data_IF_124835208277
#
_entry.id   IF_124835208277
#
_cell.length_a   1.000
_cell.length_b   1.000
_cell.length_c   1.000
_cell.angle_alpha   90.00
_cell.angle_beta   90.00
_cell.angle_gamma   90.00
#
_symmetry.space_group_name_H-M   'P 1'
#
loop_
_entity.id
_entity.type
_entity.pdbx_description
1 polymer ?
#
# COMPACT_ATOMS: atom_id res chain seq x y z
N UNK A 1 8.10 26.13 -3.90
CA UNK A 1 7.84 25.25 -4.81
C UNK A 1 8.61 24.25 -5.04
N UNK A 2 9.74 24.22 -5.63
CA UNK A 2 11.10 23.40 -5.64
C UNK A 2 11.18 22.19 -4.95
N UNK A 3 11.64 23.17 -3.66
CA UNK A 3 11.40 22.67 -2.38
C UNK A 3 10.48 21.35 -2.19
N UNK A 4 8.85 22.19 -2.12
CA UNK A 4 8.13 21.40 -1.50
C UNK A 4 7.51 19.88 -3.10
N UNK A 5 8.24 20.00 -4.41
CA UNK A 5 8.17 19.42 -4.86
C UNK A 5 9.08 17.74 -4.64
N UNK A 6 10.41 18.42 -4.40
CA UNK A 6 11.02 17.62 -4.08
C UNK A 6 10.79 17.04 -3.26
N UNK A 7 10.05 17.13 -1.77
CA UNK A 7 10.04 16.39 -0.64
C UNK A 7 8.53 15.39 -0.97
N UNK A 8 7.99 15.73 -1.67
CA UNK A 8 6.66 14.81 -2.58
C UNK A 8 7.83 13.89 -3.58
N UNK A 9 7.98 14.10 -3.98
CA UNK A 9 9.29 13.12 -4.90
C UNK A 9 9.79 11.84 -3.59
N UNK A 10 10.32 12.52 -2.58
CA UNK A 10 11.09 11.79 -1.85
C UNK A 10 10.28 10.92 -1.09
N UNK A 11 9.20 11.52 -0.64
CA UNK A 11 8.02 11.01 -0.17
C UNK A 11 7.55 9.26 -0.76
N UNK A 12 7.58 9.82 -1.78
CA UNK A 12 6.72 8.36 -2.79
C UNK A 12 8.48 8.15 -2.80
N UNK A 13 9.35 7.85 -3.09
CA UNK A 13 10.62 7.28 -3.24
C UNK A 13 10.63 6.27 -1.73
N UNK A 14 10.39 6.88 -0.19
CA UNK A 14 10.35 6.34 0.87
C UNK A 14 9.44 5.23 0.69
N UNK A 15 8.25 5.60 0.12
CA UNK A 15 6.64 4.45 0.00
C UNK A 15 7.23 3.36 -0.84
N UNK A 16 8.09 3.21 -1.78
CA UNK A 16 8.55 2.38 -2.58
C UNK A 16 9.71 1.71 -1.71
N UNK A 17 10.10 2.07 -0.99
CA UNK A 17 11.13 1.67 -0.53
C UNK A 17 10.34 0.42 0.94
N UNK A 18 9.00 1.34 1.31
CA UNK A 18 8.32 0.55 2.31
C UNK A 18 7.69 -0.43 1.49
N UNK A 19 6.67 -0.13 0.27
CA UNK A 19 6.52 -1.58 -0.58
C UNK A 19 7.46 -2.31 -0.76
N UNK A 20 8.69 -2.52 -0.78
CA UNK A 20 9.82 -3.27 -1.28
C UNK A 20 9.91 -4.42 -0.39
N UNK A 21 10.35 -3.95 1.12
CA UNK A 21 10.69 -4.41 2.40
C UNK A 21 9.38 -5.23 2.72
N UNK A 22 8.10 -4.38 2.46
CA UNK A 22 6.93 -5.15 2.89
C UNK A 22 6.59 -6.42 1.99
N UNK A 23 6.72 -6.51 0.75
CA UNK A 23 6.84 -7.69 -0.66
C UNK A 23 7.79 -8.69 -0.02
N UNK A 24 8.90 -8.35 0.62
CA UNK A 24 10.18 -9.52 1.03
C UNK A 24 9.65 -9.97 1.86
N UNK A 25 9.06 -9.07 2.99
CA UNK A 25 8.28 -9.78 4.44
C UNK A 25 7.21 -10.95 3.96
N UNK A 26 6.24 -10.43 3.58
CA UNK A 26 5.23 -11.07 2.90
C UNK A 26 5.53 -12.29 2.08
N UNK A 27 6.66 -12.30 0.77
CA UNK A 27 7.19 -13.35 -0.48
C UNK A 27 7.83 -14.47 0.51
N UNK A 28 7.97 -14.62 1.87
CA UNK A 28 8.75 -15.35 2.71
C UNK A 28 7.20 -16.44 3.07
N UNK A 29 6.12 -16.05 2.56
CA UNK A 29 5.21 -17.31 3.01
C UNK A 29 4.26 -17.69 2.13
N UNK A 30 4.77 -19.50 2.64
CA UNK A 30 4.12 -20.04 1.48
C UNK A 30 3.13 -19.94 0.71
N UNK A 31 2.00 -19.19 1.53
CA UNK A 31 0.74 -18.56 1.11
C UNK A 31 0.17 -17.47 0.76
N UNK A 32 1.55 -16.71 0.23
CA UNK A 32 1.65 -15.79 -0.58
C UNK A 32 1.72 -15.69 -1.83
N UNK A 33 0.52 -15.59 -2.65
CA UNK A 33 0.35 -16.13 -4.35
C UNK A 33 1.05 -15.32 -5.03
N UNK A 34 0.69 -13.50 -4.50
CA UNK A 34 0.83 -12.54 -5.71
C UNK A 34 1.05 -11.31 -4.39
N UNK A 35 1.79 -10.11 -4.51
CA UNK A 35 1.71 -9.02 -4.15
C UNK A 35 1.72 -8.39 -5.33
N UNK A 36 0.96 -7.29 -4.96
CA UNK A 36 0.45 -6.07 -6.33
C UNK A 36 0.40 -4.63 -5.70
N UNK A 37 1.22 -3.98 -6.02
CA UNK A 37 1.45 -2.36 -5.74
C UNK A 37 0.39 -1.81 -6.08
N UNK A 38 -0.53 -0.63 -5.61
CA UNK A 38 -1.23 0.21 -6.58
C UNK A 38 -1.49 1.43 -5.75
N UNK A 39 -2.38 2.07 -6.23
CA UNK A 39 -2.59 3.54 -5.44
C UNK A 39 -1.62 4.30 -6.29
N UNK A 40 -1.61 5.56 -5.55
CA UNK A 40 -0.10 6.63 -6.15
C UNK A 40 1.14 6.40 -5.58
N UNK A 41 1.17 5.93 -5.37
CA UNK A 41 2.80 5.22 -4.85
C UNK A 41 3.07 4.20 -6.47
N UNK A 42 2.11 3.65 -6.69
CA UNK A 42 2.47 2.40 -7.53
C UNK A 42 2.51 3.19 -9.28
N UNK A 43 2.01 4.03 -9.52
CA UNK A 43 1.74 5.37 -10.60
C UNK A 43 2.99 6.00 -11.01
N UNK A 44 3.51 6.59 -11.71
CA UNK A 44 3.97 8.39 -12.24
C UNK A 44 3.30 9.03 -11.28
N UNK A 45 3.99 10.08 -10.26
CA UNK A 45 3.72 11.03 -9.91
C UNK A 45 3.26 12.20 -11.30
N UNK A 46 1.91 12.74 -10.98
CA UNK A 46 1.14 13.52 -11.79
C UNK A 46 1.33 15.30 -11.47
N UNK A 47 0.82 16.15 -12.09
CA UNK A 47 0.33 17.34 -11.50
C UNK A 47 -1.14 17.60 -11.22
N UNK A 48 -1.05 18.52 -9.82
CA UNK A 48 -2.61 18.14 -9.16
C UNK A 48 -2.53 19.58 -8.83
N UNK A 49 -3.75 20.79 -8.93
CA UNK A 49 -3.66 22.10 -8.06
C UNK A 49 -4.61 21.69 -6.81
N UNK A 50 -3.73 21.46 -5.63
CA UNK A 50 -4.72 21.68 -4.05
C UNK A 50 -5.50 22.18 -3.94
N UNK A 51 -6.31 22.16 -3.24
CA UNK A 51 -7.59 22.38 -3.32
C UNK A 51 -7.77 23.50 -2.05
N UNK A 52 -6.84 23.74 -1.46
CA UNK A 52 -6.46 24.48 -0.89
C UNK A 52 -6.66 26.08 -1.74
N UNK A 53 -7.53 27.09 -1.16
CA UNK A 53 -7.51 28.39 -1.53
C UNK A 53 -6.49 29.05 -1.83
N UNK A 54 -5.16 29.22 -1.32
CA UNK A 54 -4.13 29.67 -1.35
C UNK A 54 -3.17 29.47 -3.06
N UNK A 55 -3.22 28.22 -3.06
CA UNK A 55 -2.33 27.49 -4.21
C UNK A 55 -3.54 27.92 -5.34
N UNK A 56 -4.84 27.30 -5.38
CA UNK A 56 -5.98 27.22 -6.26
C UNK A 56 -5.78 28.69 -6.58
N UNK A 57 -5.78 29.85 -6.00
CA UNK A 57 -5.86 31.08 -6.80
C UNK A 57 -4.66 31.40 -7.39
N UNK A 58 -3.37 30.59 -6.95
CA UNK A 58 -2.23 30.94 -7.47
C UNK A 58 -1.90 30.05 -8.61
N UNK A 59 -3.10 29.56 -8.70
CA UNK A 59 -2.41 28.53 -9.85
C UNK A 59 -1.29 27.35 -10.03
N UNK A 60 -0.77 26.74 -8.73
CA UNK A 60 0.26 26.34 -8.68
C UNK A 60 -0.04 25.17 -8.67
N UNK A 61 0.66 24.41 -9.27
CA UNK A 61 0.82 22.43 -9.38
C UNK A 61 1.96 22.30 -8.86
N UNK A 62 1.26 21.51 -7.98
CA UNK A 62 2.28 20.30 -6.97
C UNK A 62 2.22 19.35 -7.39
N UNK A 63 3.39 18.42 -7.01
CA UNK A 63 3.07 16.82 -7.10
C UNK A 63 1.82 16.24 -6.63
N UNK A 64 1.39 15.49 -6.98
CA UNK A 64 0.02 14.81 -6.26
C UNK A 64 1.14 14.18 -5.10
N UNK A 65 0.33 14.26 -3.67
CA UNK A 65 0.56 13.67 -2.84
C UNK A 65 0.35 12.03 -1.97
N UNK A 66 1.38 11.30 -1.97
CA UNK A 66 1.04 9.85 -1.75
C UNK A 66 0.94 10.06 -0.21
N UNK A 67 -0.35 9.54 0.53
CA UNK A 67 -0.64 9.59 1.78
C UNK A 67 0.21 8.28 2.75
N UNK A 68 -0.07 7.40 1.75
CA UNK A 68 -0.07 5.72 2.28
C UNK A 68 0.30 5.06 0.95
N UNK A 69 0.73 3.48 1.19
CA UNK A 69 1.42 2.59 0.66
C UNK A 69 0.12 1.59 0.33
N UNK A 70 -0.31 1.41 -0.66
CA UNK A 70 -1.52 0.29 -0.73
C UNK A 70 -1.15 -0.75 -1.66
N UNK A 71 -1.12 -2.02 -0.89
CA UNK A 71 -0.73 -3.04 -1.44
C UNK A 71 -1.87 -4.48 -1.19
N UNK A 72 -2.08 -4.65 -2.28
CA UNK A 72 -2.73 -6.49 -2.20
C UNK A 72 -2.09 -7.44 -2.14
N UNK A 73 -2.42 -8.34 -1.83
CA UNK A 73 -1.56 -9.22 -1.30
C UNK A 73 -2.84 -10.57 -1.48
N UNK A 74 -2.40 -11.91 -2.07
CA UNK A 74 -3.25 -12.75 -2.88
C UNK A 74 -2.96 -13.86 -2.03
N UNK A 75 -3.91 -14.14 -1.13
CA UNK A 75 -3.29 -15.35 0.17
C UNK A 75 -4.20 -16.89 -0.93
N UNK A 76 -3.94 -17.97 -0.56
CA UNK A 76 -4.10 -19.29 -0.33
C UNK A 76 -5.01 -19.64 0.90
N UNK A 77 -4.16 -18.95 2.04
CA UNK A 77 -4.76 -19.11 3.49
C UNK A 77 -4.62 -18.06 4.37
N UNK A 78 -5.55 -17.91 5.47
CA UNK A 78 -5.73 -16.79 5.97
C UNK A 78 -5.28 -16.69 7.41
N UNK A 79 -5.06 -18.06 8.17
CA UNK A 79 -4.45 -18.41 8.96
C UNK A 79 -3.24 -17.61 10.18
N UNK A 80 -2.30 -17.62 9.28
CA UNK A 80 -1.11 -16.78 9.28
C UNK A 80 -0.72 -15.07 9.23
N UNK A 81 -1.83 -14.67 8.77
CA UNK A 81 -2.26 -12.83 9.27
C UNK A 81 -1.85 -12.10 10.10
N UNK A 82 -1.69 -12.95 11.56
CA UNK A 82 -1.03 -12.13 12.65
C UNK A 82 0.48 -12.51 12.39
N UNK A 83 1.26 -13.28 12.12
CA UNK A 83 2.61 -13.74 11.44
C UNK A 83 2.42 -12.67 10.62
N UNK A 84 2.38 -13.02 9.10
CA UNK A 84 2.62 -11.88 8.37
C UNK A 84 2.87 -10.29 8.50
N UNK A 85 1.31 -10.22 9.44
CA UNK A 85 1.88 -8.67 10.38
C UNK A 85 2.76 -8.37 11.07
N UNK A 86 3.14 -9.41 11.96
CA UNK A 86 4.52 -8.87 12.38
C UNK A 86 5.84 -9.03 11.57
N UNK A 87 5.87 -9.93 10.27
CA UNK A 87 6.72 -9.57 9.44
C UNK A 87 6.90 -8.55 9.35
N UNK A 88 6.03 -8.05 8.44
CA UNK A 88 5.96 -6.58 7.89
C UNK A 88 6.38 -5.51 8.93
N UNK A 89 5.76 -5.76 10.11
CA UNK A 89 6.03 -4.84 11.32
C UNK A 89 7.38 -4.60 11.49
N UNK A 90 7.67 -6.31 11.70
CA UNK A 90 9.97 -5.75 11.84
C UNK A 90 10.24 -5.92 10.87
N UNK A 91 9.76 -5.50 9.61
CA UNK A 91 10.75 -5.15 8.49
C UNK A 91 10.65 -3.46 8.08
N UNK A 92 9.55 -2.63 8.55
CA UNK A 92 9.43 -1.42 8.23
C UNK A 92 10.83 -0.71 9.25
N UNK A 93 10.99 -0.83 10.61
CA UNK A 93 11.93 -0.31 10.88
C UNK A 93 13.59 -0.40 10.13
N UNK A 94 13.79 -0.84 9.57
CA UNK A 94 14.84 -1.37 8.20
C UNK A 94 15.14 -0.16 7.85
N UNK A 95 13.93 0.50 7.38
CA UNK A 95 13.74 1.76 6.27
C UNK A 95 14.39 3.00 7.12
N UNK A 96 13.81 3.02 8.37
CA UNK A 96 14.23 4.61 9.27
C UNK A 96 16.08 4.34 9.04
N UNK A 97 16.09 3.28 9.72
CA UNK A 97 17.81 2.30 9.97
C UNK A 97 19.12 3.28 8.38
N UNK A 98 18.31 2.89 7.60
CA UNK A 98 18.87 3.51 6.07
C UNK A 98 18.87 4.67 5.55
N UNK A 99 17.34 5.19 5.53
CA UNK A 99 16.64 6.12 5.10
C UNK A 99 17.21 7.67 5.99
N UNK A 100 17.13 7.71 7.23
CA UNK A 100 16.97 8.61 8.53
C UNK A 100 15.39 9.09 8.22
N UNK A 101 14.39 8.08 7.47
CA UNK A 101 13.22 8.54 7.49
C UNK A 101 12.23 7.18 7.62
N UNK A 102 10.93 7.41 8.88
CA UNK A 102 10.17 5.89 9.18
C UNK A 102 9.10 6.15 7.97
N UNK A 103 8.57 4.72 7.63
CA UNK A 103 7.09 4.58 7.49
C UNK A 103 6.45 4.45 8.63
N UNK A 104 5.72 4.72 9.26
CA UNK A 104 4.66 3.91 9.85
C UNK A 104 3.84 2.95 9.55
N UNK A 105 3.43 2.00 10.96
CA UNK A 105 2.70 0.55 10.18
C UNK A 105 1.42 1.02 9.58
N UNK A 106 0.79 2.47 10.07
CA UNK A 106 -0.79 2.54 9.80
C UNK A 106 -0.31 3.81 8.03
N UNK A 107 0.64 3.70 7.30
CA UNK A 107 0.54 4.00 6.64
C UNK A 107 0.60 2.78 5.26
N UNK A 108 0.82 1.74 5.23
CA UNK A 108 0.98 0.38 4.77
C UNK A 108 -0.32 -0.05 4.75
N UNK A 109 -1.50 -0.33 4.00
CA UNK A 109 -2.26 -0.80 3.94
C UNK A 109 -2.60 -2.10 2.79
N UNK A 110 -2.87 -2.85 3.86
CA UNK A 110 -2.16 -4.52 3.13
C UNK A 110 -3.95 -4.70 2.43
N UNK A 111 -4.37 -5.11 1.57
CA UNK A 111 -5.36 -5.97 0.88
C UNK A 111 -5.52 -7.06 0.61
N UNK A 112 -6.49 -7.95 1.08
CA UNK A 112 -6.18 -9.18 1.02
C UNK A 112 -7.06 -9.74 -0.09
N UNK A 113 -6.92 -10.64 -1.11
CA UNK A 113 -7.55 -10.59 -1.97
C UNK A 113 -7.45 -12.48 -2.14
N UNK A 114 -8.61 -13.09 -2.42
CA UNK A 114 -8.73 -13.99 -2.94
C UNK A 114 -8.35 -14.96 -3.87
N UNK A 115 -7.70 -15.53 -4.03
CA UNK A 115 -7.04 -16.59 -5.42
C UNK A 115 -8.23 -17.00 -6.06
N UNK A 116 -8.23 -17.03 -7.72
CA UNK A 116 -8.55 -17.19 -8.70
C UNK A 116 -10.11 -16.86 -8.63
N UNK A 117 -10.61 -16.07 -8.06
CA UNK A 117 -11.87 -14.92 -8.02
C UNK A 117 -11.10 -13.62 -7.86
N UNK A 118 -10.80 -13.00 -7.55
CA UNK A 118 -9.68 -11.88 -7.23
C UNK A 118 -11.16 -11.23 -6.21
N UNK A 119 -11.68 -11.63 -5.53
CA UNK A 119 -12.46 -10.99 -4.25
C UNK A 119 -12.05 -10.63 -3.45
N UNK A 120 -12.41 -9.34 -2.74
CA UNK A 120 -11.81 -8.90 -1.68
C UNK A 120 -12.19 -8.82 -0.36
N UNK A 121 -11.39 -9.57 0.49
CA UNK A 121 -11.90 -10.41 1.58
C UNK A 121 -11.45 -9.42 2.63
N UNK A 122 -10.96 -8.80 2.57
CA UNK A 122 -10.76 -7.29 4.02
C UNK A 122 -9.04 -6.58 3.96
N UNK A 123 -8.88 -6.12 4.66
CA UNK A 123 -7.67 -5.90 4.81
C UNK A 123 -6.51 -6.47 6.08
N UNK A 124 -5.38 -6.33 5.79
CA UNK A 124 -4.64 -7.16 6.94
C UNK A 124 -4.82 -6.03 8.30
N UNK A 125 -5.24 -6.68 9.29
CA UNK A 125 -5.26 -5.69 10.72
C UNK A 125 -4.14 -4.97 11.13
N UNK A 126 -4.11 -3.60 11.02
CA UNK A 126 -2.44 -3.56 11.99
C UNK A 126 -2.72 -3.40 13.52
N UNK A 127 -3.50 -3.66 13.77
CA UNK A 127 -3.52 -3.68 15.75
C UNK A 127 -3.11 -5.09 16.03
N UNK A 128 -2.09 -4.62 17.64
CA UNK A 128 -1.27 -6.08 17.78
C UNK A 128 -2.69 -6.67 18.50
N UNK A 129 -3.59 -7.04 18.77
CA UNK A 129 -4.31 -7.81 19.22
C UNK A 129 -5.72 -7.73 18.47
N UNK A 130 -6.52 -8.70 17.83
CA UNK A 130 -8.07 -9.25 17.43
C UNK A 130 -8.60 -10.23 18.26
N UNK A 131 -9.70 -9.40 18.66
CA UNK A 131 -10.60 -8.23 18.89
C UNK A 131 -9.77 -7.13 19.72
N UNK A 132 -9.38 -6.06 18.95
CA UNK A 132 -8.44 -5.04 19.90
C UNK A 132 -9.73 -4.43 20.96
N UNK A 133 -10.74 -4.03 20.88
CA UNK A 133 -11.37 -3.58 21.32
C UNK A 133 -11.75 -1.94 20.82
N UNK A 134 -11.65 -2.12 19.65
CA UNK A 134 -11.52 -0.73 19.36
C UNK A 134 -12.92 -0.61 18.12
N UNK A 135 -13.27 0.88 17.70
CA UNK A 135 -14.89 0.84 17.27
C UNK A 135 -14.97 0.46 15.57
N UNK A 136 -13.29 0.37 15.12
CA UNK A 136 -13.33 -0.57 13.64
C UNK A 136 -13.74 -1.85 13.96
N UNK A 137 -13.41 -2.39 15.52
CA UNK A 137 -13.62 -3.90 15.59
C UNK A 137 -15.04 -4.47 15.41
N UNK A 138 -16.11 -3.25 15.67
CA UNK A 138 -17.15 -3.33 15.66
C UNK A 138 -17.97 -3.60 14.46
N UNK A 139 -17.45 -3.16 13.28
CA UNK A 139 -17.72 -3.66 11.98
C UNK A 139 -18.22 -5.55 11.85
N UNK A 140 -19.71 -5.40 11.13
CA UNK A 140 -19.93 -6.90 11.04
C UNK A 140 -18.73 -7.58 10.21
N UNK A 141 -18.69 -8.61 10.86
CA UNK A 141 -17.70 -9.69 10.11
C UNK A 141 -16.00 -9.53 10.72
N UNK A 142 -15.83 -7.97 11.08
CA UNK A 142 -14.67 -7.84 11.02
C UNK A 142 -13.48 -8.92 12.68
N UNK A 143 -12.71 -9.69 12.03
CA UNK A 143 -11.57 -10.60 12.89
C UNK A 143 -12.59 -11.98 12.95
N UNK A 144 -13.66 -11.63 11.95
CA UNK A 144 -14.16 -13.10 12.11
C UNK A 144 -13.00 -14.39 11.56
N UNK A 145 -11.74 -13.93 10.62
CA UNK A 145 -10.72 -14.63 10.45
C UNK A 145 -9.84 -13.63 11.95
N UNK A 146 -9.15 -13.98 12.26
CA UNK A 146 -8.25 -13.33 13.05
C UNK A 146 -7.19 -12.68 12.30
N UNK A 147 -7.20 -11.13 12.94
CA UNK A 147 -6.45 -9.94 11.84
C UNK A 147 -7.22 -10.09 10.51
N UNK A 148 -8.15 -10.42 9.98
CA UNK A 148 -8.49 -9.82 9.11
C UNK A 148 -9.69 -8.37 9.01
N UNK A 149 -9.47 -7.72 8.96
CA UNK A 149 -10.15 -6.07 9.59
C UNK A 149 -11.39 -5.97 8.15
N UNK A 150 -12.42 -5.36 8.38
CA UNK A 150 -13.28 -5.52 7.69
C UNK A 150 -13.65 -3.40 8.08
N UNK A 151 -14.06 -2.79 6.90
CA UNK A 151 -13.98 -1.20 7.13
C UNK A 151 -15.68 -1.03 6.56
N UNK A 152 -16.18 -0.65 7.24
CA UNK A 152 -17.55 -0.28 6.63
C UNK A 152 -17.80 0.77 5.41
N UNK A 153 -18.73 0.09 4.66
CA UNK A 153 -18.91 0.61 3.44
C UNK A 153 -17.54 0.02 2.58
N UNK A 154 -16.53 0.03 2.65
CA UNK A 154 -15.59 -0.11 1.80
C UNK A 154 -15.86 -0.74 0.55
N UNK A 155 -15.75 -0.74 -0.60
CA UNK A 155 -15.55 -1.13 -1.74
C UNK A 155 -14.44 -1.28 -2.11
N UNK A 156 -13.88 -2.23 -2.82
CA UNK A 156 -12.62 -2.52 -3.64
C UNK A 156 -12.81 -1.89 -4.77
N UNK A 157 -12.67 -0.97 -5.56
CA UNK A 157 -12.67 -0.71 -6.84
C UNK A 157 -12.73 -1.95 -7.72
N UNK A 158 -12.91 -2.64 -9.05
CA UNK A 158 -12.77 -3.51 -9.86
C UNK A 158 -11.06 -3.39 -10.49
N UNK A 159 -11.65 -1.72 -10.95
CA UNK A 159 -10.58 -1.25 -11.59
C UNK A 159 -8.99 -1.13 -10.73
N UNK A 160 -9.20 -0.81 -9.69
CA UNK A 160 -8.00 -0.39 -8.50
C UNK A 160 -7.01 -1.82 -8.83
N UNK A 161 -7.15 -2.33 -9.14
CA UNK A 161 -5.81 -4.16 -9.45
C UNK A 161 -5.66 -3.79 -10.71
N UNK A 162 -6.18 -3.45 -12.05
CA UNK A 162 -5.91 -3.28 -13.09
C UNK A 162 -4.42 -2.96 -13.46
N UNK A 163 -3.59 -3.80 -14.34
CA UNK A 163 -2.13 -3.72 -14.32
C UNK A 163 -1.69 -2.15 -15.21
N UNK A 164 -2.50 -2.11 -15.71
CA UNK A 164 -2.47 -0.09 -16.29
C UNK A 164 -2.60 1.11 -14.76
N UNK A 165 -2.91 0.47 -13.79
CA UNK A 165 -2.87 1.42 -12.51
C UNK A 165 -1.87 0.57 -11.22
N UNK A 166 -1.24 -0.90 -11.78
CA UNK A 166 -1.11 -1.14 -10.78
C UNK A 166 0.13 -2.25 -11.59
N UNK A 167 1.11 -2.45 -10.16
CA UNK A 167 2.44 -3.18 -10.49
C UNK A 167 2.20 -3.99 -9.59
N UNK A 168 2.76 -5.76 -10.30
CA UNK A 168 2.97 -6.58 -9.75
C UNK A 168 4.43 -6.84 -9.52
N UNK A 169 4.48 -6.80 -7.89
CA UNK A 169 6.08 -6.46 -7.42
C UNK A 169 6.14 -8.28 -7.27
N UNK A 170 5.81 -9.13 -6.72
CA UNK A 170 5.77 -10.48 -6.59
C UNK A 170 4.73 -11.64 -7.50
N UNK A 171 5.07 -12.24 -7.77
CA UNK A 171 4.03 -13.81 -7.91
C UNK A 171 4.62 -15.25 -8.37
N UNK A 172 4.23 -15.54 -7.10
CA UNK A 172 4.80 -17.42 -7.09
C UNK A 172 4.80 -18.11 -8.21
N UNK A 173 3.42 -18.04 -9.04
CA UNK A 173 3.65 -18.69 -9.76
C UNK A 173 4.44 -18.87 -11.04
N UNK A 174 4.68 -18.26 -11.07
CA UNK A 174 6.05 -17.40 -12.44
C UNK A 174 7.07 -16.88 -11.90
N UNK A 175 7.24 -16.92 -10.51
CA UNK A 175 8.28 -16.31 -9.79
C UNK A 175 9.35 -15.49 -10.12
N UNK A 176 8.05 -14.07 -10.15
CA UNK A 176 8.73 -13.19 -10.82
C UNK A 176 8.66 -12.41 -9.56
N UNK A 177 10.07 -11.02 -9.33
CA UNK A 177 10.15 -10.55 -8.44
C UNK A 177 10.44 -9.38 -9.12
N UNK A 178 9.75 -7.82 -8.91
CA UNK A 178 10.14 -6.78 -9.37
C UNK A 178 10.45 -5.80 -8.14
N UNK A 179 11.18 -4.47 -8.00
CA UNK A 179 10.81 -3.89 -6.99
C UNK A 179 10.42 -2.66 -7.12
N UNK A 180 9.10 -2.20 -6.58
CA UNK A 180 8.94 -0.70 -6.60
C UNK A 180 9.72 0.37 -6.55
N UNK A 181 11.01 0.37 -6.01
CA UNK A 181 11.65 1.82 -6.10
C UNK A 181 13.04 1.62 -7.93
N UNK A 182 12.79 0.66 -8.43
CA UNK A 182 12.69 0.60 -10.01
C UNK A 182 11.54 1.29 -11.05
N UNK A 183 10.89 1.70 -10.19
CA UNK A 183 9.19 2.33 -11.50
C UNK A 183 9.74 3.44 -11.45
N UNK A 184 9.29 3.82 -12.54
CA UNK A 184 9.36 5.16 -13.30
C UNK A 184 9.40 6.11 -12.51
N UNK A 185 9.68 7.51 -12.66
CA UNK A 185 9.79 9.11 -11.69
C UNK A 185 8.47 9.63 -12.18
N UNK A 186 8.52 10.50 -11.76
CA UNK A 186 7.15 11.77 -12.38
C UNK A 186 7.25 11.81 -13.37
N UNK A 187 5.85 11.91 -13.87
CA UNK A 187 5.89 12.39 -15.54
C UNK A 187 4.54 13.38 -15.85
N UNK A 188 5.20 14.39 -16.68
CA UNK A 188 4.87 15.89 -16.74
C UNK A 188 3.36 15.69 -17.74
N UNK A 189 3.25 14.34 -17.97
CA UNK A 189 2.25 14.41 -19.22
C UNK A 189 0.40 14.12 -18.99
N UNK A 190 -0.01 14.04 -17.33
CA UNK A 190 -1.18 14.02 -17.11
C UNK A 190 -1.14 15.46 -15.89
N UNK A 191 -2.00 16.69 -16.80
CA UNK A 191 -2.89 17.41 -15.71
C UNK A 191 -4.11 16.60 -16.28
N UNK A 192 -4.76 16.06 -14.92
CA UNK A 192 -6.62 15.49 -15.31
C UNK A 192 -7.15 17.12 -14.50
#
# INVERSE_FOLDING_TARGET
MAETNRHLVERQALFRRAADVATAALAGFDEVMAVVLFGSVGTPLWKEVPRFRSYRRAGIALWHECTDVDIAVWLSRLDRLREMRRAVGRALPFILEDTGHGVASHQLDIFVIEPGTDRYLGRMCQFKACPAAKADCLVPGCGATPFLQQHQGFVLQPDALRLARAVKLFDRATSESRRAVDLPGPSEDEIQ
#
